data_IF_622686791142
#
_entry.id   IF_622686791142
#
_cell.length_a   1.000
_cell.length_b   1.000
_cell.length_c   1.000
_cell.angle_alpha   90.00
_cell.angle_beta   90.00
_cell.angle_gamma   90.00
#
_symmetry.space_group_name_H-M   'P 1'
#
loop_
_entity.id
_entity.type
_entity.pdbx_description
1 polymer ?
#
# COMPACT_ATOMS: atom_id res chain seq x y z
N UNK A 1 -18.22 11.26 -14.94
CA UNK A 1 -19.39 10.79 -15.11
C UNK A 1 -19.10 9.46 -15.29
N UNK A 2 -18.37 8.88 -16.27
CA UNK A 2 -18.35 7.23 -16.24
C UNK A 2 -17.12 6.25 -15.46
N UNK A 3 -16.73 7.02 -14.10
CA UNK A 3 -15.94 6.69 -12.71
C UNK A 3 -17.10 6.61 -12.13
N UNK A 4 -18.24 7.17 -11.92
CA UNK A 4 -19.18 7.35 -10.86
C UNK A 4 -20.32 6.13 -11.59
N UNK A 5 -20.31 6.22 -12.58
CA UNK A 5 -21.12 4.79 -12.78
C UNK A 5 -20.65 3.70 -13.14
N UNK A 6 -19.45 3.36 -12.69
CA UNK A 6 -18.61 2.02 -12.47
C UNK A 6 -18.71 1.77 -11.55
N UNK A 7 -18.42 2.81 -10.66
CA UNK A 7 -18.45 2.61 -9.21
C UNK A 7 -19.90 1.71 -8.35
N UNK A 8 -20.97 2.56 -8.65
CA UNK A 8 -22.46 2.25 -8.60
C UNK A 8 -22.72 0.96 -9.16
N UNK A 9 -22.16 0.43 -10.29
CA UNK A 9 -22.64 -1.10 -10.71
C UNK A 9 -21.87 -1.50 -9.91
N UNK A 10 -20.92 -1.72 -10.00
CA UNK A 10 -19.43 -2.68 -9.27
C UNK A 10 -20.26 -2.59 -7.46
N UNK A 11 -20.70 -1.51 -6.76
CA UNK A 11 -21.27 -1.83 -5.25
C UNK A 11 -22.53 -2.78 -5.54
N UNK A 12 -23.07 -2.20 -6.57
CA UNK A 12 -24.66 -2.92 -7.08
C UNK A 12 -24.55 -4.16 -6.79
N UNK A 13 -23.58 -4.61 -8.32
CA UNK A 13 -22.99 -6.00 -7.98
C UNK A 13 -22.73 -6.81 -6.54
N UNK A 14 -21.62 -5.97 -6.21
CA UNK A 14 -21.22 -6.66 -4.94
C UNK A 14 -22.08 -6.83 -3.86
N UNK A 15 -23.33 -5.63 -3.32
CA UNK A 15 -24.33 -6.26 -2.69
C UNK A 15 -25.33 -7.11 -3.01
N UNK A 16 -26.02 -7.59 -4.84
CA UNK A 16 -26.06 -8.55 -4.90
C UNK A 16 -25.68 -9.87 -4.69
N UNK A 17 -24.31 -10.10 -5.19
CA UNK A 17 -23.45 -11.33 -4.64
C UNK A 17 -24.02 -11.58 -3.22
N UNK A 18 -23.85 -10.25 -2.40
CA UNK A 18 -24.27 -10.42 -0.99
C UNK A 18 -25.08 -11.15 -0.29
N UNK A 19 -25.98 -10.87 -1.21
CA UNK A 19 -27.61 -10.66 -0.53
C UNK A 19 -27.76 -12.26 -1.26
N UNK A 20 -27.16 -13.03 -2.70
CA UNK A 20 -27.49 -13.89 -2.86
C UNK A 20 -26.87 -15.24 -2.71
N UNK A 21 -25.65 -15.00 -2.50
CA UNK A 21 -24.45 -15.76 -2.65
C UNK A 21 -23.56 -15.28 -1.93
N UNK A 22 -24.07 -15.63 -0.01
CA UNK A 22 -23.08 -14.75 0.97
C UNK A 22 -21.37 -16.10 0.56
N UNK A 23 -21.44 -17.12 0.40
CA UNK A 23 -20.16 -18.00 -0.13
C UNK A 23 -19.53 -17.77 -1.02
N UNK A 24 -20.20 -16.92 -1.93
CA UNK A 24 -19.08 -16.76 -2.84
C UNK A 24 -18.96 -15.09 -3.05
N UNK A 25 -19.18 -14.49 -2.01
CA UNK A 25 -18.27 -12.90 -1.33
C UNK A 25 -17.08 -13.13 -0.88
N UNK A 26 -16.27 -14.68 -0.20
CA UNK A 26 -15.84 -15.54 0.24
C UNK A 26 -14.39 -15.18 -0.83
N UNK A 27 -14.93 -15.95 -1.87
CA UNK A 27 -14.55 -16.19 -3.10
C UNK A 27 -13.48 -14.83 -3.95
N UNK A 28 -14.58 -13.94 -4.16
CA UNK A 28 -14.89 -12.86 -4.77
C UNK A 28 -14.04 -11.54 -4.43
N UNK A 29 -14.05 -11.31 -3.15
CA UNK A 29 -13.78 -9.97 -2.57
C UNK A 29 -12.31 -10.17 -2.70
N UNK A 30 -10.96 -11.17 -1.88
CA UNK A 30 -9.71 -11.19 -2.37
C UNK A 30 -9.23 -10.86 -3.47
N UNK A 31 -9.78 -11.34 -4.26
CA UNK A 31 -10.01 -11.26 -6.27
C UNK A 31 -9.92 -9.86 -6.53
N UNK A 32 -10.92 -8.91 -6.24
CA UNK A 32 -11.30 -7.34 -6.60
C UNK A 32 -10.14 -6.73 -5.67
N UNK A 33 -9.96 -7.04 -4.45
CA UNK A 33 -9.17 -6.22 -3.45
C UNK A 33 -7.81 -6.24 -4.50
N UNK A 34 -7.16 -7.54 -4.37
CA UNK A 34 -5.88 -7.74 -5.58
C UNK A 34 -6.02 -6.71 -6.58
N UNK A 35 -7.15 -6.91 -7.75
CA UNK A 35 -6.95 -6.06 -8.86
C UNK A 35 -6.97 -4.50 -8.41
N UNK A 36 -7.76 -4.05 -7.64
CA UNK A 36 -7.93 -2.89 -7.20
C UNK A 36 -6.66 -2.59 -6.43
N UNK A 37 -5.76 -3.06 -5.92
CA UNK A 37 -4.30 -2.74 -5.45
C UNK A 37 -3.36 -2.61 -6.49
N UNK A 38 -3.57 -3.73 -7.04
CA UNK A 38 -2.47 -3.78 -8.63
C UNK A 38 -2.90 -2.35 -9.46
N UNK A 39 -4.15 -2.20 -10.04
CA UNK A 39 -4.62 -0.80 -10.71
C UNK A 39 -3.76 0.42 -10.07
N UNK A 40 -4.10 0.63 -8.32
CA UNK A 40 -3.40 1.91 -7.41
C UNK A 40 -1.80 1.89 -7.89
N UNK A 41 -1.10 0.46 -7.53
CA UNK A 41 -0.19 0.49 -7.41
C UNK A 41 0.78 -0.05 -9.00
N UNK A 42 0.30 0.56 -10.08
CA UNK A 42 0.53 0.07 -11.58
C UNK A 42 1.69 1.15 -12.06
N UNK A 43 1.50 2.52 -11.17
CA UNK A 43 2.85 3.68 -11.65
C UNK A 43 4.32 2.94 -10.87
N UNK A 44 3.79 2.98 -9.31
CA UNK A 44 5.05 2.58 -8.72
C UNK A 44 5.78 1.34 -8.85
N UNK A 45 4.67 0.05 -9.19
CA UNK A 45 5.53 -0.89 -10.06
C UNK A 45 6.45 -0.61 -10.65
N UNK A 46 5.90 -0.06 -12.06
CA UNK A 46 6.66 0.83 -13.45
C UNK A 46 8.13 1.35 -12.90
N UNK A 47 7.45 2.50 -12.21
CA UNK A 47 8.82 3.08 -11.87
C UNK A 47 10.03 2.26 -11.07
N UNK A 48 9.60 1.09 -10.45
CA UNK A 48 10.53 0.06 -9.49
C UNK A 48 11.22 -1.17 -10.56
N UNK A 49 10.60 -1.12 -11.36
CA UNK A 49 10.61 -2.19 -12.58
C UNK A 49 11.72 -1.18 -13.96
N UNK A 50 11.81 -0.21 -13.95
CA UNK A 50 12.57 0.73 -14.93
C UNK A 50 14.03 0.92 -14.61
N UNK A 51 14.97 0.65 -15.14
CA UNK A 51 16.25 1.03 -14.58
C UNK A 51 16.64 2.17 -14.92
N UNK A 52 17.37 2.81 -14.13
CA UNK A 52 18.42 4.12 -14.45
C UNK A 52 19.07 4.03 -15.94
N UNK A 53 18.43 5.36 -16.48
CA UNK A 53 19.44 5.42 -17.84
C UNK A 53 20.35 6.53 -17.35
N UNK A 54 21.56 6.72 -17.86
CA UNK A 54 22.68 8.07 -18.12
C UNK A 54 21.91 8.94 -18.99
N UNK A 55 22.14 9.95 -18.56
CA UNK A 55 22.20 11.53 -19.11
C UNK A 55 22.76 10.90 -20.84
N UNK A 56 23.81 10.97 -20.95
CA UNK A 56 24.60 10.22 -22.20
C UNK A 56 24.26 9.53 -23.02
N UNK A 57 23.00 8.34 -22.87
CA UNK A 57 22.59 7.11 -23.03
C UNK A 57 20.99 7.35 -22.94
N UNK A 58 20.77 8.77 -23.95
CA UNK A 58 19.45 8.46 -23.59
C UNK A 58 19.19 8.18 -25.01
N UNK A 59 18.20 7.92 -25.44
CA UNK A 59 17.57 7.41 -26.56
C UNK A 59 16.26 7.74 -26.28
N UNK A 60 15.36 7.81 -27.41
CA UNK A 60 13.65 8.33 -27.57
C UNK A 60 13.36 6.92 -26.67
N UNK A 61 12.05 7.26 -26.14
CA UNK A 61 11.28 6.17 -25.30
C UNK A 61 11.20 6.54 -24.04
N UNK A 62 10.36 5.28 -22.82
CA UNK A 62 10.74 5.51 -21.55
C UNK A 62 11.74 5.63 -20.69
N UNK A 63 12.47 6.47 -19.56
CA UNK A 63 13.79 6.40 -19.31
C UNK A 63 13.52 7.08 -17.93
N UNK A 64 14.29 6.43 -16.98
CA UNK A 64 14.61 6.80 -15.77
C UNK A 64 15.73 7.17 -14.87
N UNK A 65 15.68 8.54 -14.91
CA UNK A 65 17.11 9.19 -14.58
C UNK A 65 17.31 9.97 -13.03
N UNK A 66 17.91 9.19 -12.29
CA UNK A 66 18.93 9.91 -11.37
C UNK A 66 19.53 10.79 -11.30
N UNK A 67 19.01 12.46 -10.96
CA UNK A 67 20.29 13.16 -10.44
C UNK A 67 20.09 14.36 -9.44
N UNK A 68 20.85 15.30 -9.49
CA UNK A 68 20.74 16.37 -8.83
C UNK A 68 19.75 17.53 -9.57
N UNK A 69 18.93 18.42 -8.55
CA UNK A 69 17.83 19.14 -9.59
C UNK A 69 18.47 20.38 -9.20
N UNK A 70 18.08 21.24 -10.44
CA UNK A 70 18.75 22.74 -10.67
C UNK A 70 17.81 23.59 -11.37
N UNK A 71 17.13 24.52 -11.02
CA UNK A 71 15.79 25.30 -11.54
C UNK A 71 16.23 26.76 -11.11
N UNK A 72 16.23 27.84 -12.22
CA UNK A 72 16.17 29.38 -11.98
C UNK A 72 15.16 29.78 -11.04
N UNK A 73 14.40 29.65 -10.98
CA UNK A 73 13.14 30.30 -10.14
C UNK A 73 13.09 29.53 -9.03
N UNK A 74 12.61 30.38 -8.17
CA UNK A 74 12.25 29.69 -6.16
C UNK A 74 10.98 29.63 -6.03
N UNK A 75 10.19 29.02 -5.13
CA UNK A 75 9.00 29.54 -4.71
C UNK A 75 9.33 29.50 -3.17
N UNK A 76 7.91 29.72 -2.10
CA UNK A 76 7.65 29.72 -1.27
C UNK A 76 7.01 28.73 -0.67
N UNK A 77 6.52 28.17 0.15
CA UNK A 77 5.33 27.20 0.53
C UNK A 77 4.49 28.05 1.26
N UNK A 78 3.00 27.81 1.19
CA UNK A 78 1.88 28.50 1.75
C UNK A 78 2.17 28.51 3.30
N UNK A 79 2.43 27.32 4.33
CA UNK A 79 2.24 27.29 5.26
C UNK A 79 3.37 27.33 6.24
N UNK A 80 4.45 26.43 5.19
CA UNK A 80 5.99 25.81 5.93
C UNK A 80 6.80 27.00 5.74
N UNK A 81 6.49 27.87 4.60
CA UNK A 81 7.38 29.21 3.84
C UNK A 81 8.86 28.44 3.52
N UNK A 82 8.85 27.00 3.03
CA UNK A 82 10.00 26.58 2.87
C UNK A 82 10.44 27.05 1.18
N UNK A 83 11.36 27.42 1.24
CA UNK A 83 12.33 27.60 -0.54
C UNK A 83 12.04 26.32 -0.90
N UNK A 84 11.86 26.29 -2.35
CA UNK A 84 11.50 25.18 -3.09
C UNK A 84 11.20 25.15 -4.67
N UNK A 85 11.19 24.77 -5.62
CA UNK A 85 11.21 24.80 -7.08
C UNK A 85 9.53 24.56 -7.40
N UNK A 86 8.86 23.90 -6.53
CA UNK A 86 7.37 23.48 -6.90
C UNK A 86 6.70 23.02 -5.58
N UNK A 87 5.78 22.82 -5.01
CA UNK A 87 5.30 22.32 -4.29
C UNK A 87 3.32 21.84 -4.58
N UNK A 88 3.18 20.73 -4.23
CA UNK A 88 1.68 20.59 -3.75
C UNK A 88 1.25 21.00 -2.24
N UNK A 89 0.45 21.84 -2.17
CA UNK A 89 -0.21 22.09 -1.18
C UNK A 89 -1.58 21.85 -0.68
N UNK A 90 -2.02 21.21 0.47
CA UNK A 90 -3.06 20.87 0.91
C UNK A 90 -3.68 21.30 2.24
N UNK A 91 -4.71 22.30 2.24
CA UNK A 91 -5.63 22.62 3.43
C UNK A 91 -6.71 21.83 3.67
N UNK A 92 -7.26 21.30 5.00
CA UNK A 92 -8.04 20.74 4.58
C UNK A 92 -8.48 20.41 5.82
N UNK A 93 -10.11 20.56 6.25
CA UNK A 93 -10.74 20.65 7.68
C UNK A 93 -10.17 19.42 8.62
N UNK A 94 -10.21 19.36 9.66
CA UNK A 94 -10.23 17.89 10.25
C UNK A 94 -11.57 17.81 11.37
N UNK A 95 -12.43 16.96 11.14
CA UNK A 95 -13.64 16.69 11.43
C UNK A 95 -13.25 15.02 12.30
N UNK A 96 -14.11 14.69 13.32
CA UNK A 96 -13.43 14.02 14.04
C UNK A 96 -15.23 13.11 14.32
N UNK A 97 -15.09 12.17 13.94
CA UNK A 97 -16.18 11.60 14.61
C UNK A 97 -16.50 10.64 15.86
N UNK A 98 -17.49 11.02 16.76
CA UNK A 98 -17.31 11.11 18.16
C UNK A 98 -17.28 9.07 18.33
N UNK A 99 -18.29 8.76 17.20
CA UNK A 99 -18.46 7.57 17.65
C UNK A 99 -17.20 6.59 17.24
N UNK A 100 -16.70 6.47 16.09
CA UNK A 100 -15.79 5.31 15.75
C UNK A 100 -14.28 5.90 15.66
N UNK A 101 -13.99 7.44 16.47
CA UNK A 101 -12.93 7.85 17.15
C UNK A 101 -12.01 8.15 15.54
N UNK A 102 -12.43 7.97 14.11
CA UNK A 102 -11.66 8.37 13.39
C UNK A 102 -12.02 9.99 12.45
N UNK A 103 -10.63 10.16 12.27
CA UNK A 103 -10.59 11.50 11.59
C UNK A 103 -11.20 11.04 9.99
N UNK A 104 -11.82 12.60 9.43
CA UNK A 104 -12.09 12.90 8.09
C UNK A 104 -11.71 14.24 7.71
N UNK A 105 -11.32 14.33 6.46
CA UNK A 105 -10.85 15.53 6.06
C UNK A 105 -12.12 16.15 5.12
N UNK A 106 -12.43 17.20 5.31
CA UNK A 106 -13.33 17.83 4.82
C UNK A 106 -13.40 19.39 4.28
N UNK A 107 -13.48 19.78 3.12
CA UNK A 107 -13.50 21.22 2.27
C UNK A 107 -12.15 21.11 1.92
N UNK A 108 -11.22 20.00 1.77
CA UNK A 108 -10.08 20.52 1.28
C UNK A 108 -9.85 21.51 0.14
N UNK A 109 -8.76 22.26 0.42
CA UNK A 109 -8.20 22.99 -1.02
C UNK A 109 -6.69 22.65 -1.20
N UNK A 110 -6.99 22.64 -2.46
CA UNK A 110 -5.64 22.68 -2.87
C UNK A 110 -5.08 23.41 -3.89
N UNK A 111 -3.32 24.10 -3.95
CA UNK A 111 -2.61 24.98 -4.34
C UNK A 111 -1.40 24.21 -4.69
N UNK A 112 -0.98 24.44 -6.05
CA UNK A 112 0.11 23.62 -6.72
C UNK A 112 0.83 24.59 -7.33
N UNK A 113 1.96 24.79 -7.55
CA UNK A 113 3.22 25.98 -8.31
C UNK A 113 4.29 25.02 -8.60
N UNK A 114 4.82 25.45 -9.50
CA UNK A 114 6.00 24.60 -9.80
C UNK A 114 6.43 25.12 -11.48
N UNK A 115 7.40 24.71 -11.72
CA UNK A 115 7.96 24.95 -13.16
C UNK A 115 9.01 23.80 -13.74
N UNK A 116 9.60 24.28 -15.00
CA UNK A 116 10.40 23.61 -15.54
C UNK A 116 11.87 23.47 -14.89
N UNK A 117 12.12 22.33 -14.62
CA UNK A 117 13.58 22.07 -14.03
C UNK A 117 14.96 21.19 -14.90
N UNK A 118 16.17 21.21 -14.22
CA UNK A 118 17.02 20.61 -15.01
C UNK A 118 17.20 19.83 -14.05
N UNK A 119 17.95 18.05 -14.75
CA UNK A 119 18.21 17.20 -13.67
C UNK A 119 19.90 17.11 -14.41
N UNK A 120 20.78 16.89 -13.02
CA UNK A 120 22.27 17.04 -13.84
C UNK A 120 22.69 15.69 -12.75
N UNK A 121 23.63 14.52 -13.65
CA UNK A 121 23.90 13.47 -13.35
C UNK A 121 25.99 13.65 -13.53
N UNK A 122 26.02 12.55 -13.51
CA UNK A 122 27.84 12.67 -14.21
C UNK A 122 27.92 12.53 -15.07
N UNK A 123 27.14 12.47 -15.99
CA UNK A 123 27.11 12.19 -17.29
C UNK A 123 26.39 13.59 -17.95
N UNK A 124 25.96 13.97 -17.47
CA UNK A 124 25.23 15.31 -18.34
C UNK A 124 24.15 16.23 -17.40
N UNK A 125 23.14 17.20 -18.36
CA UNK A 125 21.96 17.83 -17.73
C UNK A 125 21.11 17.33 -18.66
N UNK A 126 20.08 17.30 -18.53
CA UNK A 126 18.92 17.04 -18.98
C UNK A 126 17.60 18.18 -18.59
N UNK A 127 16.63 18.31 -19.74
CA UNK A 127 15.47 19.49 -19.02
C UNK A 127 14.03 18.46 -18.66
N UNK A 128 13.38 18.50 -17.49
CA UNK A 128 12.65 17.92 -17.71
C UNK A 128 11.48 18.97 -17.59
N UNK A 129 10.28 18.85 -18.33
CA UNK A 129 9.03 19.85 -18.90
C UNK A 129 8.22 18.81 -18.53
N UNK A 130 7.28 19.34 -17.04
CA UNK A 130 6.29 18.63 -16.99
C UNK A 130 4.85 19.22 -17.42
N UNK A 131 3.73 18.74 -17.72
CA UNK A 131 2.52 19.16 -18.10
C UNK A 131 1.85 19.52 -16.37
N UNK A 132 1.62 17.84 -16.19
CA UNK A 132 1.25 17.77 -14.53
C UNK A 132 2.72 18.03 -13.50
N UNK A 133 2.18 18.71 -12.29
CA UNK A 133 3.32 18.39 -11.87
C UNK A 133 3.08 17.30 -10.06
N UNK A 134 2.85 15.69 -10.26
CA UNK A 134 2.54 15.19 -9.31
C UNK A 134 3.55 14.62 -8.44
N UNK A 135 3.63 15.34 -7.03
CA UNK A 135 4.64 15.08 -5.98
C UNK A 135 4.17 13.71 -5.07
N UNK A 136 3.64 13.04 -5.46
CA UNK A 136 2.72 12.09 -4.17
C UNK A 136 3.86 10.78 -3.87
N UNK A 137 4.96 10.84 -4.97
CA UNK A 137 5.62 9.56 -4.55
C UNK A 137 7.10 10.32 -3.48
N UNK A 138 7.17 11.89 -3.19
CA UNK A 138 7.47 12.70 -2.12
C UNK A 138 7.22 12.76 -0.76
N UNK A 139 7.96 12.44 0.27
CA UNK A 139 7.36 13.08 1.46
C UNK A 139 6.38 13.97 1.54
N UNK A 140 5.47 13.81 2.41
CA UNK A 140 4.64 14.75 2.77
C UNK A 140 5.24 15.53 4.24
N UNK A 141 5.02 16.77 4.65
CA UNK A 141 4.98 17.89 5.64
C UNK A 141 3.74 17.69 6.39
N UNK A 142 3.21 17.58 7.40
CA UNK A 142 2.22 17.68 7.67
C UNK A 142 2.08 18.45 9.38
N UNK A 143 0.96 19.32 9.28
CA UNK A 143 0.58 19.69 10.51
C UNK A 143 -0.08 20.44 10.91
N UNK A 144 -0.75 20.19 12.04
CA UNK A 144 -2.76 20.19 12.34
C UNK A 144 -2.96 21.28 13.41
N UNK A 145 -3.47 22.06 12.87
CA UNK A 145 -3.94 23.50 13.93
C UNK A 145 -5.11 22.75 14.67
N UNK A 146 -4.87 22.55 16.09
CA UNK A 146 -6.22 22.23 17.00
C UNK A 146 -6.59 23.68 17.42
N UNK A 147 -8.18 23.54 16.91
CA UNK A 147 -9.18 24.67 17.36
C UNK A 147 -9.27 24.21 19.32
N UNK A 148 -8.99 25.26 19.93
CA UNK A 148 -9.53 25.26 21.45
C UNK A 148 -11.04 25.94 21.45
N UNK A 149 -11.50 25.68 20.46
CA UNK A 149 -13.10 26.23 20.19
C UNK A 149 -14.02 24.91 19.99
N UNK A 150 -14.79 24.56 20.99
CA UNK A 150 -16.04 23.40 21.13
C UNK A 150 -16.62 23.62 19.54
N UNK A 151 -16.81 22.56 18.62
CA UNK A 151 -17.20 21.95 17.52
C UNK A 151 -16.83 23.03 16.42
N UNK A 152 -15.51 23.51 16.79
CA UNK A 152 -14.33 23.96 15.47
C UNK A 152 -13.51 22.77 15.19
N UNK A 153 -13.91 22.42 13.43
CA UNK A 153 -13.16 21.50 12.71
C UNK A 153 -11.19 22.12 13.21
N UNK A 154 -10.65 21.07 13.42
CA UNK A 154 -9.25 20.96 13.34
C UNK A 154 -8.57 21.63 11.87
N UNK A 155 -7.15 22.25 11.68
CA UNK A 155 -7.15 22.79 9.89
C UNK A 155 -5.87 21.80 10.19
N UNK A 156 -5.72 20.43 9.13
CA UNK A 156 -4.34 20.38 8.88
C UNK A 156 -3.68 20.69 7.24
N UNK A 157 -2.64 21.68 7.39
CA UNK A 157 -2.16 21.80 6.26
C UNK A 157 -0.70 20.34 5.88
N UNK A 158 -0.63 20.19 5.10
CA UNK A 158 -0.04 18.96 4.21
C UNK A 158 0.75 19.71 2.95
N UNK A 159 1.97 19.42 2.83
CA UNK A 159 2.93 20.43 1.79
C UNK A 159 3.88 18.58 1.39
N UNK A 160 3.55 18.42 -0.10
CA UNK A 160 5.19 18.00 -0.71
C UNK A 160 6.05 19.14 -1.44
N UNK A 161 7.13 19.41 -1.25
CA UNK A 161 8.01 19.82 -2.19
C UNK A 161 9.27 19.66 -3.07
N UNK A 162 9.62 19.81 -4.19
CA UNK A 162 10.61 20.22 -4.42
C UNK A 162 11.59 21.10 -4.50
N UNK A 163 12.71 20.48 -4.04
CA UNK A 163 14.17 21.62 -3.54
C UNK A 163 15.27 21.67 -4.59
N UNK A 164 16.04 22.87 -5.06
CA UNK A 164 17.26 23.13 -5.68
C UNK A 164 18.01 22.49 -4.56
N UNK A 165 19.29 21.24 -5.28
CA UNK A 165 20.23 20.45 -4.94
C UNK A 165 19.37 19.15 -4.67
N UNK A 166 18.20 18.76 -4.86
CA UNK A 166 18.17 17.61 -3.65
C UNK A 166 17.96 16.56 -5.14
N UNK A 167 18.36 15.14 -4.99
CA UNK A 167 18.82 14.13 -5.55
C UNK A 167 17.43 13.27 -5.50
N UNK A 168 17.13 13.17 -7.08
CA UNK A 168 15.76 12.48 -7.17
C UNK A 168 15.56 11.59 -8.26
N UNK A 169 14.92 10.66 -8.41
CA UNK A 169 14.76 9.86 -9.66
C UNK A 169 13.63 10.25 -10.21
N UNK A 170 13.69 10.30 -11.42
CA UNK A 170 12.72 10.96 -12.75
C UNK A 170 12.47 9.91 -13.42
N UNK A 171 11.17 9.45 -14.39
CA UNK A 171 10.96 8.38 -14.57
C UNK A 171 10.02 9.11 -16.04
N UNK A 172 10.19 9.13 -16.95
CA UNK A 172 9.18 9.99 -18.31
C UNK A 172 9.63 9.41 -19.33
N UNK A 173 9.03 10.51 -20.65
CA UNK A 173 9.52 9.94 -21.97
C UNK A 173 10.46 10.80 -22.20
N UNK A 174 11.58 10.30 -22.90
CA UNK A 174 12.60 11.29 -23.81
C UNK A 174 12.52 11.10 -25.36
N UNK A 175 12.36 12.64 -25.24
CA UNK A 175 11.94 13.35 -26.97
C UNK A 175 13.04 13.89 -26.75
N UNK A 176 13.80 13.83 -28.68
CA UNK A 176 14.57 14.69 -28.96
C UNK A 176 14.45 15.76 -29.02
N UNK A 177 14.85 16.77 -28.86
CA UNK A 177 15.03 18.29 -29.07
C UNK A 177 15.75 19.28 -30.31
N UNK A 178 15.26 20.17 -30.70
CA UNK A 178 15.61 20.79 -31.73
C UNK A 178 17.06 21.12 -31.97
N UNK A 179 17.89 20.77 -30.40
CA UNK A 179 19.37 21.15 -30.42
C UNK A 179 20.37 19.41 -30.59
N UNK A 180 19.12 18.90 -31.10
CA UNK A 180 19.84 17.45 -31.28
C UNK A 180 19.86 16.70 -29.61
N UNK A 181 19.59 17.16 -29.16
CA UNK A 181 19.56 17.41 -27.49
C UNK A 181 18.17 16.05 -26.84
N UNK A 182 17.84 15.66 -25.69
CA UNK A 182 16.67 15.46 -24.89
C UNK A 182 16.48 16.04 -23.89
N UNK A 183 14.91 16.02 -23.83
CA UNK A 183 14.37 16.85 -22.76
C UNK A 183 13.28 15.43 -22.79
N UNK A 184 12.93 15.25 -21.16
CA UNK A 184 12.24 14.83 -20.17
C UNK A 184 10.93 14.99 -20.34
N UNK A 185 9.75 14.81 -21.29
CA UNK A 185 8.00 15.38 -21.08
C UNK A 185 7.25 14.02 -20.65
N UNK A 186 6.47 14.66 -20.21
CA UNK A 186 5.02 13.87 -20.00
C UNK A 186 4.23 12.96 -21.23
N UNK A 187 3.91 12.15 -21.30
CA UNK A 187 2.90 11.86 -22.44
C UNK A 187 1.77 10.88 -22.18
N UNK A 188 0.78 10.87 -22.53
CA UNK A 188 -0.62 10.34 -21.94
C UNK A 188 -0.88 9.14 -21.69
N UNK A 189 0.27 7.98 -22.11
CA UNK A 189 0.68 6.80 -21.83
C UNK A 189 1.94 6.62 -21.08
N UNK A 190 2.71 7.68 -20.27
CA UNK A 190 3.77 7.63 -19.80
C UNK A 190 3.91 8.53 -18.95
N UNK A 191 2.85 8.88 -17.55
CA UNK A 191 3.40 10.12 -16.73
C UNK A 191 4.81 10.33 -16.47
N UNK A 192 4.68 11.84 -16.22
CA UNK A 192 5.98 12.07 -15.44
C UNK A 192 5.59 11.40 -14.16
N UNK A 193 7.33 10.72 -13.07
CA UNK A 193 6.86 10.49 -11.88
C UNK A 193 8.63 10.83 -11.46
N UNK A 194 7.98 11.39 -10.35
CA UNK A 194 9.60 12.18 -9.78
C UNK A 194 9.25 11.50 -8.21
N UNK A 195 10.26 11.27 -7.82
CA UNK A 195 10.38 9.87 -6.65
C UNK A 195 12.12 10.30 -5.66
N UNK A 196 12.14 9.71 -4.78
CA UNK A 196 12.93 9.93 -3.98
C UNK A 196 13.78 8.46 -4.36
N UNK A 197 14.95 7.95 -3.25
CA UNK A 197 15.43 7.02 -3.03
C UNK A 197 14.96 6.02 -1.99
N UNK A 198 14.45 6.94 -1.02
CA UNK A 198 13.51 6.15 0.29
C UNK A 198 11.99 5.78 -0.26
N UNK A 199 11.35 6.44 -0.89
CA UNK A 199 10.03 5.74 -1.45
C UNK A 199 10.69 4.53 -2.62
N UNK A 200 11.65 4.53 -3.19
CA UNK A 200 12.13 3.29 -4.11
C UNK A 200 12.57 2.34 -3.60
N UNK A 201 13.16 2.61 -2.22
CA UNK A 201 13.60 1.46 -1.78
C UNK A 201 12.41 0.69 -0.58
N UNK A 202 11.66 1.55 -0.29
CA UNK A 202 10.32 1.04 0.93
C UNK A 202 9.30 -0.02 -0.20
N UNK A 203 9.05 0.83 -1.70
CA UNK A 203 8.55 0.14 -2.33
C UNK A 203 9.23 -1.05 -3.12
N UNK A 204 10.37 -1.30 -3.41
CA UNK A 204 10.95 -2.44 -3.63
C UNK A 204 10.99 -3.53 -2.80
N UNK A 205 11.34 -3.23 -1.47
CA UNK A 205 11.39 -3.88 -0.27
C UNK A 205 10.11 -4.64 -0.08
N UNK A 206 8.82 -3.80 -0.33
CA UNK A 206 7.28 -4.06 -0.48
C UNK A 206 7.38 -5.56 -1.39
N UNK A 207 7.55 -4.82 -2.43
CA UNK A 207 7.80 -5.88 -3.96
C UNK A 207 8.01 -7.11 -2.95
N UNK A 208 9.55 -7.46 -2.90
CA UNK A 208 9.99 -8.29 -2.99
C UNK A 208 9.32 -9.33 -1.55
N UNK A 209 8.66 -8.81 -0.62
CA UNK A 209 8.53 -8.81 0.57
C UNK A 209 7.06 -10.08 -0.01
N UNK A 210 5.99 -8.97 -0.67
CA UNK A 210 4.83 -9.89 -1.75
C UNK A 210 5.63 -10.71 -2.94
N UNK A 211 6.42 -10.75 -3.26
CA UNK A 211 7.20 -11.80 -4.16
C UNK A 211 7.22 -13.14 -3.32
N UNK A 212 7.94 -12.78 -2.19
CA UNK A 212 7.95 -14.21 -1.18
C UNK A 212 6.74 -14.85 -0.65
N UNK A 213 5.99 -14.05 -0.21
CA UNK A 213 4.53 -14.26 0.30
C UNK A 213 3.60 -14.66 -0.71
N UNK A 214 3.59 -14.54 -1.85
CA UNK A 214 2.75 -15.02 -3.13
C UNK A 214 1.90 -16.21 -3.11
N UNK A 215 3.08 -17.12 -3.47
CA UNK A 215 2.25 -19.22 -3.69
C UNK A 215 1.33 -19.02 -2.39
N UNK A 216 1.92 -18.34 -1.05
CA UNK A 216 1.50 -18.85 0.34
C UNK A 216 0.07 -18.64 0.57
N UNK A 217 -0.22 -16.91 -0.23
CA UNK A 217 -1.57 -16.49 -0.23
C UNK A 217 -2.17 -16.77 -1.27
N UNK A 218 -1.70 -17.66 -2.63
CA UNK A 218 -2.47 -18.27 -3.48
C UNK A 218 -3.05 -19.72 -2.78
N UNK A 219 -2.29 -20.34 -2.49
CA UNK A 219 -2.40 -21.83 -1.42
C UNK A 219 -3.27 -21.49 -0.36
N UNK A 220 -3.61 -20.47 0.46
CA UNK A 220 -4.39 -20.41 1.23
C UNK A 220 -5.66 -19.79 0.42
N UNK A 221 -6.06 -19.00 -0.28
CA UNK A 221 -7.29 -18.89 -1.28
C UNK A 221 -7.39 -19.78 -2.02
N UNK A 222 -6.87 -20.54 -2.55
CA UNK A 222 -7.64 -22.26 -2.95
C UNK A 222 -8.16 -22.96 -1.63
N UNK A 223 -7.62 -23.13 -1.09
CA UNK A 223 -7.59 -23.86 0.32
C UNK A 223 -9.02 -23.41 0.65
N UNK A 224 -9.14 -21.91 1.46
CA UNK A 224 -10.12 -21.82 2.14
C UNK A 224 -11.05 -21.79 0.68
N UNK A 225 -11.50 -21.74 -0.19
CA UNK A 225 -12.39 -21.94 -1.31
C UNK A 225 -12.64 -22.90 -1.84
N UNK A 226 -11.60 -23.96 -1.26
CA UNK A 226 -12.22 -25.66 -1.30
C UNK A 226 -13.11 -26.15 0.08
N UNK A 227 -12.72 -25.76 0.80
CA UNK A 227 -13.21 -25.86 1.74
C UNK A 227 -14.90 -25.37 2.51
N UNK A 228 -14.90 -24.04 1.54
CA UNK A 228 -15.95 -23.14 1.70
C UNK A 228 -17.17 -23.25 0.61
N UNK A 229 -16.73 -24.02 -0.60
CA UNK A 229 -17.55 -23.86 -1.71
C UNK A 229 -17.17 -25.53 -2.01
N UNK A 230 -16.45 -26.06 -2.09
CA UNK A 230 -16.37 -27.49 -2.77
C UNK A 230 -16.24 -29.13 -2.00
N UNK A 231 -16.14 -28.64 -0.41
CA UNK A 231 -15.72 -29.86 0.44
C UNK A 231 -17.15 -30.34 0.31
N UNK A 232 -17.08 -31.69 0.46
CA UNK A 232 -18.55 -32.49 0.39
C UNK A 232 -18.79 -33.08 1.97
N UNK A 233 -18.02 -32.67 2.98
CA UNK A 233 -18.02 -33.24 3.83
C UNK A 233 -19.45 -32.37 5.00
N UNK A 234 -20.60 -33.55 5.11
CA UNK A 234 -21.25 -33.51 6.31
C UNK A 234 -20.65 -34.23 7.41
N UNK A 235 -19.66 -33.96 8.18
CA UNK A 235 -19.63 -34.39 9.29
C UNK A 235 -19.85 -33.63 10.01
N UNK A 236 -20.74 -33.65 10.63
CA UNK A 236 -21.73 -32.98 12.19
C UNK A 236 -20.69 -33.34 13.19
N UNK A 237 -20.12 -32.41 13.13
CA UNK A 237 -19.18 -32.33 14.67
C UNK A 237 -20.02 -31.28 15.39
N UNK A 238 -20.31 -31.89 16.96
CA UNK A 238 -21.01 -30.98 18.00
C UNK A 238 -19.93 -29.33 17.81
N UNK A 239 -20.77 -28.60 17.92
CA UNK A 239 -20.36 -27.19 18.04
C UNK A 239 -19.69 -26.89 19.49
N UNK A 240 -18.26 -26.82 19.29
CA UNK A 240 -17.55 -26.59 20.76
C UNK A 240 -17.38 -24.53 20.91
N UNK A 241 -18.11 -23.93 21.30
CA UNK A 241 -18.84 -22.78 21.81
C UNK A 241 -16.89 -21.90 22.34
N UNK A 242 -16.34 -22.97 23.21
CA UNK A 242 -15.26 -22.78 23.69
C UNK A 242 -14.09 -22.56 22.67
N UNK A 243 -13.96 -23.00 21.69
CA UNK A 243 -13.26 -22.92 20.70
C UNK A 243 -13.31 -21.89 19.74
N UNK A 244 -14.43 -21.95 19.60
CA UNK A 244 -14.97 -20.44 18.62
C UNK A 244 -14.37 -18.94 19.72
N UNK A 245 -14.70 -19.34 20.53
CA UNK A 245 -14.22 -18.27 21.94
C UNK A 245 -12.50 -17.58 21.47
N UNK A 246 -12.26 -19.11 21.71
CA UNK A 246 -10.72 -19.20 21.71
C UNK A 246 -9.93 -18.68 20.47
N UNK A 247 -10.62 -18.72 19.38
CA UNK A 247 -9.66 -18.58 17.81
C UNK A 247 -10.04 -17.09 17.73
N UNK A 248 -11.22 -16.23 18.54
CA UNK A 248 -11.05 -15.23 18.29
C UNK A 248 -10.60 -14.25 19.18
N UNK A 249 -10.50 -14.51 20.64
CA UNK A 249 -9.74 -13.92 21.94
C UNK A 249 -8.57 -14.50 22.16
N UNK A 250 -8.84 -15.79 22.56
CA UNK A 250 -7.62 -16.20 23.13
C UNK A 250 -6.35 -16.77 21.52
N UNK A 251 -6.07 -16.44 20.90
CA UNK A 251 -5.53 -17.20 19.78
C UNK A 251 -4.95 -15.65 19.37
N UNK A 252 -5.14 -14.33 19.37
CA UNK A 252 -4.79 -13.28 19.63
C UNK A 252 -4.04 -12.80 20.44
N UNK A 253 -4.28 -12.88 21.71
CA UNK A 253 -3.51 -12.50 22.66
C UNK A 253 -2.32 -13.68 23.50
N UNK A 254 -2.60 -15.10 22.87
CA UNK A 254 -1.53 -15.76 22.69
C UNK A 254 -0.51 -15.29 21.83
N UNK A 255 -0.75 -14.90 20.93
CA UNK A 255 0.54 -14.43 19.69
C UNK A 255 1.06 -13.20 20.47
N UNK A 256 0.70 -12.29 20.67
CA UNK A 256 1.07 -11.41 21.58
C UNK A 256 1.76 -11.85 22.53
N UNK A 257 1.69 -12.33 23.36
CA UNK A 257 2.50 -12.87 24.49
C UNK A 257 3.54 -13.64 24.01
N UNK A 258 3.47 -15.06 22.93
CA UNK A 258 4.42 -15.27 22.31
C UNK A 258 5.37 -14.55 21.59
N UNK A 259 4.87 -13.00 21.42
CA UNK A 259 5.98 -12.08 20.44
C UNK A 259 6.78 -11.48 21.48
N UNK A 260 5.99 -11.14 22.16
CA UNK A 260 6.92 -10.85 23.49
C UNK A 260 8.27 -11.60 24.27
N UNK A 261 7.27 -12.83 24.62
CA UNK A 261 8.50 -13.34 25.07
C UNK A 261 9.72 -13.81 23.98
N UNK A 262 9.20 -13.86 23.01
CA UNK A 262 10.22 -14.34 21.93
C UNK A 262 11.43 -12.70 21.53
N UNK A 263 10.46 -11.58 22.14
CA UNK A 263 11.96 -10.13 21.85
C UNK A 263 12.80 -10.81 23.28
N UNK A 264 12.43 -11.32 24.20
CA UNK A 264 13.46 -11.04 25.51
C UNK A 264 14.39 -12.65 25.08
N UNK A 265 13.89 -13.37 23.89
CA UNK A 265 15.01 -14.55 24.13
C UNK A 265 16.15 -14.35 23.05
N UNK A 266 17.23 -15.57 23.12
CA UNK A 266 18.44 -15.47 22.05
C UNK A 266 18.28 -16.64 21.37
N UNK A 267 18.83 -16.90 20.37
CA UNK A 267 19.41 -17.78 19.31
C UNK A 267 17.79 -18.43 19.00
N UNK A 268 17.79 -19.42 18.83
CA UNK A 268 16.53 -20.54 17.93
C UNK A 268 15.08 -20.31 18.58
N UNK A 269 15.60 -19.88 20.42
CA UNK A 269 14.07 -19.64 20.61
C UNK A 269 13.11 -18.28 20.38
N UNK A 270 14.17 -17.08 20.03
CA UNK A 270 14.09 -15.69 19.52
C UNK A 270 13.46 -16.30 18.59
N UNK A 271 13.29 -17.07 17.24
CA UNK A 271 13.07 -17.03 16.17
C UNK A 271 11.92 -17.79 15.86
N UNK A 272 11.97 -19.06 16.89
CA UNK A 272 10.53 -19.66 17.23
C UNK A 272 9.29 -19.31 17.54
N UNK A 273 9.41 -18.20 18.74
CA UNK A 273 8.48 -17.62 19.52
C UNK A 273 8.01 -16.46 18.91
N UNK A 274 9.08 -15.67 18.13
CA UNK A 274 8.88 -14.14 17.14
C UNK A 274 7.83 -15.17 15.92
N UNK A 275 8.12 -15.86 15.53
CA UNK A 275 7.86 -16.65 14.02
C UNK A 275 5.71 -17.26 14.47
N UNK A 276 5.75 -17.79 15.47
CA UNK A 276 4.71 -18.53 16.36
C UNK A 276 3.77 -17.50 16.54
N UNK A 277 3.84 -15.98 17.07
CA UNK A 277 3.66 -15.13 17.82
C UNK A 277 3.00 -14.30 16.12
N UNK A 278 3.93 -14.20 15.94
CA UNK A 278 3.63 -13.26 14.73
C UNK A 278 2.39 -14.03 13.50
N UNK A 279 2.81 -15.45 13.55
CA UNK A 279 1.85 -16.33 12.84
C UNK A 279 0.28 -15.96 13.60
N UNK A 280 0.40 -16.45 14.75
CA UNK A 280 -0.93 -16.33 15.50
C UNK A 280 -1.79 -15.36 15.75
N UNK A 281 -0.97 -14.05 15.38
CA UNK A 281 -1.54 -12.62 15.77
C UNK A 281 -2.17 -12.64 13.93
N UNK A 282 -1.34 -12.59 13.11
CA UNK A 282 -1.90 -12.22 11.48
C UNK A 282 -3.19 -13.47 11.37
N UNK A 283 -3.03 -14.74 12.05
CA UNK A 283 -4.07 -15.39 11.59
C UNK A 283 -5.10 -15.13 12.34
N UNK A 284 -5.40 -14.58 13.38
CA UNK A 284 -6.19 -14.18 13.93
C UNK A 284 -7.26 -12.38 13.39
N UNK A 285 -5.93 -11.95 12.75
CA UNK A 285 -6.40 -10.72 12.13
C UNK A 285 -7.11 -11.55 10.79
N UNK A 286 -6.77 -12.22 9.74
CA UNK A 286 -6.92 -12.82 8.38
C UNK A 286 -8.25 -13.65 8.86
N UNK A 287 -8.51 -14.31 9.65
CA UNK A 287 -9.63 -15.11 10.14
C UNK A 287 -10.45 -14.49 10.73
N UNK A 288 -10.40 -13.43 11.15
CA UNK A 288 -11.54 -13.01 11.94
C UNK A 288 -13.09 -12.30 10.85
N UNK A 289 -12.61 -11.53 9.86
CA UNK A 289 -13.91 -11.47 9.50
C UNK A 289 -14.52 -12.70 8.74
N UNK A 290 -13.64 -13.57 7.94
CA UNK A 290 -14.09 -14.98 7.78
C UNK A 290 -15.36 -15.85 8.56
N UNK A 291 -14.40 -15.76 9.52
CA UNK A 291 -14.87 -16.58 10.83
C UNK A 291 -16.15 -16.14 11.01
N UNK A 292 -16.77 -14.47 10.91
CA UNK A 292 -17.68 -13.56 11.50
C UNK A 292 -18.63 -13.86 10.46
N UNK A 293 -18.45 -14.33 9.27
CA UNK A 293 -19.54 -14.74 7.94
C UNK A 293 -19.80 -16.10 8.10
N UNK A 294 -18.84 -16.94 8.03
CA UNK A 294 -18.83 -18.38 8.39
C UNK A 294 -19.97 -18.64 9.85
N UNK A 295 -19.94 -18.23 10.61
CA UNK A 295 -20.86 -18.01 11.62
C UNK A 295 -21.79 -17.76 11.50
N UNK A 296 -22.20 -16.54 10.67
CA UNK A 296 -23.59 -16.18 10.49
C UNK A 296 -24.22 -16.84 9.46
N UNK A 297 -23.61 -17.30 8.49
CA UNK A 297 -24.33 -18.08 7.64
C UNK A 297 -24.23 -19.59 8.23
N UNK A 298 -24.29 -20.01 9.30
CA UNK A 298 -24.72 -21.34 10.32
C UNK A 298 -24.11 -22.25 9.24
N UNK A 299 -22.71 -22.00 8.88
CA UNK A 299 -21.71 -22.82 8.09
C UNK A 299 -21.13 -24.12 9.40
N UNK A 300 -21.41 -25.11 9.02
CA UNK A 300 -21.05 -26.68 9.30
C UNK A 300 -19.54 -26.29 10.21
N UNK A 301 -19.37 -26.31 11.57
CA UNK A 301 -18.21 -26.37 12.38
C UNK A 301 -16.42 -27.00 11.70
N UNK A 302 -17.24 -28.08 11.19
CA UNK A 302 -15.86 -28.76 10.53
C UNK A 302 -15.23 -27.58 9.85
N UNK A 303 -16.09 -27.16 8.60
CA UNK A 303 -15.48 -26.48 7.69
C UNK A 303 -14.54 -24.92 8.51
N UNK A 304 -15.28 -24.59 9.09
CA UNK A 304 -14.77 -23.42 10.38
C UNK A 304 -13.67 -23.81 10.78
N UNK A 305 -13.31 -24.71 11.18
CA UNK A 305 -12.19 -25.29 11.61
C UNK A 305 -10.55 -25.68 10.52
N UNK A 306 -11.66 -26.03 9.81
CA UNK A 306 -10.44 -26.40 8.01
C UNK A 306 -9.83 -25.11 7.35
N UNK A 307 -11.08 -24.20 7.94
CA UNK A 307 -10.67 -22.81 6.89
C UNK A 307 -9.48 -22.11 8.08
N UNK A 308 -10.31 -21.76 9.42
CA UNK A 308 -8.63 -21.35 10.35
C UNK A 308 -7.65 -22.19 9.56
N UNK A 309 -6.98 -23.79 9.81
CA UNK A 309 -5.96 -24.09 9.96
C UNK A 309 -5.47 -24.40 8.44
N UNK A 310 -6.02 -23.98 7.61
CA UNK A 310 -5.76 -23.58 5.75
C UNK A 310 -4.94 -22.13 6.14
N UNK A 311 -5.74 -21.33 6.82
CA UNK A 311 -5.10 -20.11 6.82
C UNK A 311 -3.51 -20.10 7.60
N UNK A 312 -3.94 -20.78 9.15
CA UNK A 312 -2.49 -21.22 9.80
C UNK A 312 -1.74 -21.83 8.93
N UNK A 313 -1.70 -22.55 8.57
CA UNK A 313 -0.53 -23.39 7.56
C UNK A 313 -0.21 -22.52 6.75
N UNK A 314 -0.81 -21.71 6.45
CA UNK A 314 -0.51 -21.15 4.75
C UNK A 314 0.48 -19.78 5.53
N UNK A 315 0.09 -18.89 6.59
CA UNK A 315 0.89 -17.65 7.34
C UNK A 315 1.95 -18.76 7.65
N UNK A 316 1.85 -20.09 8.49
CA UNK A 316 3.16 -20.28 9.40
C UNK A 316 4.15 -20.88 8.11
N UNK A 317 3.54 -21.16 7.16
CA UNK A 317 4.83 -21.56 5.97
C UNK A 317 5.26 -20.03 5.60
N UNK A 318 4.44 -19.55 5.20
CA UNK A 318 4.98 -18.32 4.52
C UNK A 318 5.58 -17.46 5.24
N UNK A 319 5.83 -17.05 6.59
CA UNK A 319 6.75 -16.64 7.40
C UNK A 319 7.58 -17.14 7.92
N UNK A 320 7.57 -19.16 8.05
CA UNK A 320 8.43 -19.32 8.46
C UNK A 320 9.78 -19.88 7.45
N UNK A 321 9.46 -20.23 6.15
CA UNK A 321 10.34 -20.40 5.14
C UNK A 321 10.92 -19.21 4.87
N UNK A 322 10.23 -18.23 4.57
CA UNK A 322 11.05 -16.29 4.38
C UNK A 322 11.88 -15.73 5.17
N UNK A 323 11.74 -16.58 6.80
CA UNK A 323 12.10 -15.71 8.04
C UNK A 323 13.34 -15.07 7.57
N UNK A 324 14.30 -15.61 7.20
CA UNK A 324 15.53 -15.07 6.40
C UNK A 324 15.62 -14.27 6.18
N UNK A 325 14.95 -14.17 4.79
CA UNK A 325 14.62 -13.05 3.57
C UNK A 325 13.91 -11.90 4.08
N UNK A 326 13.31 -12.55 4.79
CA UNK A 326 12.16 -11.18 5.21
C UNK A 326 13.00 -10.23 6.51
N UNK A 327 13.76 -11.11 7.15
CA UNK A 327 14.68 -10.52 8.05
C UNK A 327 15.99 -9.69 7.25
N UNK A 328 16.76 -9.95 6.30
CA UNK A 328 17.69 -9.72 5.46
C UNK A 328 17.08 -8.36 4.52
N UNK A 329 15.63 -7.95 4.54
CA UNK A 329 14.59 -7.26 3.71
C UNK A 329 14.66 -5.69 5.11
N UNK A 330 14.68 -6.12 6.43
CA UNK A 330 14.74 -5.23 7.34
C UNK A 330 15.87 -4.97 8.00
N UNK A 331 16.68 -4.96 7.31
CA UNK A 331 18.30 -4.31 7.39
C UNK A 331 18.42 -3.68 6.31
#
# INVERSE_FOLDING_TARGET
MKIIYWAIFGISVLLFVALFFSHLIIAIVPILVGVFVWFVSKTSIKLIKTNFTSINKLSEGLVKIRGTISATETFFTPYFKQECIGYHYKKANITYDSESGSEYERDARIEEQFQDFYLADTTGKVKVTALRFNLTFLPAKTDTIHSIKYAVDDIRHTERTLKNGDTISVMGYAQKNSDDGFDIVEKPNNPLVISNSEFENASRKSLKTFKYLMPYILIMYFSVNYFVLLSPVNKNWPQNDALVVFAFFGVPILGIVLGIIGKNQFGFLKVFFSILGGTLFLVSLLTFPILCLLLMTKTAFYTIVCVWLSVFISVLMGIGVNYKKLEDLNE
#
